data_IF_737116651471
#
_entry.id   IF_737116651471
#
_cell.length_a   1.000
_cell.length_b   1.000
_cell.length_c   1.000
_cell.angle_alpha   90.00
_cell.angle_beta   90.00
_cell.angle_gamma   90.00
#
_symmetry.space_group_name_H-M   'P 1'
#
loop_
_entity.id
_entity.type
_entity.pdbx_description
1 polymer ?
#
# COMPACT_ATOMS: atom_id res chain seq x y z
N UNK A 1 -14.50 -6.77 -0.93
CA UNK A 1 -13.85 -6.25 0.34
C UNK A 1 -12.68 -5.54 0.33
N UNK A 2 -12.58 -4.95 1.71
CA UNK A 2 -11.27 -4.20 2.14
C UNK A 2 -11.27 -4.73 3.84
N UNK A 3 -9.85 -4.77 3.71
CA UNK A 3 -8.83 -5.20 4.86
C UNK A 3 -7.83 -4.64 5.06
N UNK A 4 -7.55 -4.26 6.14
CA UNK A 4 -5.87 -3.54 6.47
C UNK A 4 -5.29 -5.24 6.48
N UNK A 5 -4.07 -4.96 5.79
CA UNK A 5 -2.66 -6.03 5.83
C UNK A 5 -2.11 -5.56 6.96
N UNK A 6 -1.86 -6.00 7.75
CA UNK A 6 -0.51 -6.39 8.94
C UNK A 6 0.84 -7.23 8.21
N UNK A 7 0.60 -7.55 7.64
CA UNK A 7 2.07 -8.17 6.87
C UNK A 7 2.94 -7.15 6.09
N UNK A 8 2.49 -6.48 5.25
CA UNK A 8 2.82 -5.08 4.68
C UNK A 8 3.71 -4.27 4.82
N UNK A 9 5.06 -4.03 4.42
CA UNK A 9 5.92 -3.60 4.59
C UNK A 9 6.69 -2.94 3.45
N UNK A 10 7.73 -2.11 3.70
CA UNK A 10 8.78 -1.82 2.41
C UNK A 10 9.88 -2.37 2.70
N UNK A 11 10.57 -3.30 2.01
CA UNK A 11 12.26 -3.70 2.40
C UNK A 11 12.81 -2.68 0.87
N UNK A 12 14.05 -2.32 1.87
CA UNK A 12 15.06 -1.81 0.89
C UNK A 12 16.07 -3.04 0.53
N UNK A 13 16.38 -2.77 -0.83
CA UNK A 13 17.16 -3.57 -2.12
C UNK A 13 18.69 -2.83 -2.51
N UNK A 14 19.22 -3.33 -2.89
CA UNK A 14 20.04 -2.76 -3.66
C UNK A 14 21.81 -2.81 -2.70
N UNK A 15 22.80 -2.78 -3.65
CA UNK A 15 24.23 -3.32 -3.08
C UNK A 15 24.92 -1.67 -3.64
N UNK A 16 24.24 -0.72 -4.57
CA UNK A 16 24.83 0.49 -5.27
C UNK A 16 24.08 1.43 -4.86
N UNK A 17 22.96 1.44 -4.96
CA UNK A 17 21.27 2.39 -4.92
C UNK A 17 20.38 1.69 -4.31
N UNK A 18 20.24 2.47 -3.09
CA UNK A 18 18.83 1.81 -2.06
C UNK A 18 17.36 1.84 -3.03
N UNK A 19 17.44 0.60 -3.13
CA UNK A 19 15.79 0.65 -3.96
C UNK A 19 14.60 0.04 -2.72
N UNK A 20 13.69 0.72 -3.02
CA UNK A 20 12.08 0.76 -1.98
C UNK A 20 11.13 -0.35 -2.73
N UNK A 21 11.09 -1.83 -2.35
CA UNK A 21 10.33 -2.50 -2.96
C UNK A 21 8.77 -2.91 -1.71
N UNK A 22 7.68 -2.78 -1.78
CA UNK A 22 6.46 -3.39 -0.99
C UNK A 22 6.73 -5.11 -1.16
N UNK A 23 6.70 -5.48 0.23
CA UNK A 23 6.37 -6.67 0.64
C UNK A 23 5.56 -7.39 1.60
N UNK A 24 4.70 -8.31 1.50
CA UNK A 24 3.52 -8.70 1.78
C UNK A 24 3.64 -10.05 2.14
N UNK A 25 3.89 -10.94 3.56
CA UNK A 25 4.73 -11.88 3.99
C UNK A 25 5.22 -12.62 2.64
N UNK A 26 5.42 -13.57 1.78
CA UNK A 26 6.01 -14.17 0.78
C UNK A 26 6.33 -13.47 -0.33
N UNK A 27 5.43 -12.63 -0.83
CA UNK A 27 5.27 -11.84 -1.69
C UNK A 27 6.03 -10.63 -1.66
N UNK A 28 6.74 -10.49 -2.60
CA UNK A 28 7.23 -9.21 -3.01
C UNK A 28 6.68 -8.27 -4.57
N UNK A 29 6.55 -6.82 -4.17
CA UNK A 29 5.75 -6.36 -5.81
C UNK A 29 7.60 -6.18 -6.56
N UNK A 30 6.94 -6.53 -7.81
CA UNK A 30 8.11 -6.34 -9.02
C UNK A 30 9.09 -4.76 -8.78
N UNK A 31 7.77 -4.19 -8.56
CA UNK A 31 7.71 -3.19 -8.57
C UNK A 31 9.16 -2.03 -7.61
N UNK A 32 10.03 -1.34 -8.09
CA UNK A 32 11.34 -1.10 -7.45
C UNK A 32 11.12 0.57 -7.35
N UNK A 33 11.11 1.00 -6.25
CA UNK A 33 10.97 2.42 -6.23
C UNK A 33 12.28 2.67 -5.63
N UNK A 34 12.83 4.21 -6.61
CA UNK A 34 14.27 4.74 -6.17
C UNK A 34 13.67 5.60 -4.97
N UNK A 35 14.57 5.66 -4.18
CA UNK A 35 14.24 6.58 -2.68
C UNK A 35 13.46 7.77 -2.97
N UNK A 36 13.42 8.76 -4.28
CA UNK A 36 12.28 10.02 -4.61
C UNK A 36 11.37 9.34 -4.94
N UNK A 37 11.06 8.10 -5.22
CA UNK A 37 9.60 7.33 -5.81
C UNK A 37 9.37 7.31 -4.79
N UNK A 38 10.10 6.39 -3.60
CA UNK A 38 9.63 6.27 -2.53
C UNK A 38 9.11 7.80 -1.60
N UNK A 39 9.79 8.42 -1.52
CA UNK A 39 9.36 10.05 -1.12
C UNK A 39 8.13 10.55 -1.24
N UNK A 40 7.97 10.67 -2.73
CA UNK A 40 6.62 11.07 -3.21
C UNK A 40 5.42 10.27 -2.72
N UNK A 41 5.93 8.87 -3.05
CA UNK A 41 4.84 7.68 -2.33
C UNK A 41 4.37 8.03 -1.09
N UNK A 42 5.32 8.31 -0.13
CA UNK A 42 4.82 8.60 1.29
C UNK A 42 4.34 10.27 1.38
N UNK A 43 4.30 10.93 0.56
CA UNK A 43 3.72 12.43 0.42
C UNK A 43 2.67 12.00 0.37
N UNK A 44 2.21 11.48 -1.28
CA UNK A 44 0.65 11.23 -2.03
C UNK A 44 -0.16 10.35 -0.86
N UNK A 45 0.59 9.18 -0.05
CA UNK A 45 -0.28 8.26 0.28
C UNK A 45 -0.73 8.96 1.85
N UNK A 46 0.11 10.17 2.58
CA UNK A 46 -0.72 10.46 3.50
C UNK A 46 -2.28 11.89 2.86
N UNK A 47 -1.96 11.88 1.65
CA UNK A 47 -3.54 12.57 1.02
C UNK A 47 -4.51 12.08 0.65
N UNK A 48 -3.95 11.01 -0.11
CA UNK A 48 -5.15 10.05 -1.13
C UNK A 48 -4.52 8.37 -0.92
N UNK A 49 -4.92 7.70 -0.82
CA UNK A 49 -4.39 5.79 -0.83
C UNK A 49 -3.69 5.56 -2.44
N UNK A 50 -2.66 5.10 -2.34
CA UNK A 50 -2.03 4.82 -3.55
C UNK A 50 -1.81 3.61 -3.62
N UNK A 51 -1.86 2.84 -4.99
CA UNK A 51 -1.80 1.83 -5.30
C UNK A 51 -0.29 1.40 -5.43
N UNK A 52 0.07 0.20 -4.79
CA UNK A 52 1.67 -0.01 -4.50
C UNK A 52 1.99 -1.53 -5.28
N UNK A 53 0.69 -2.39 -5.19
CA UNK A 53 0.79 -3.46 -5.80
C UNK A 53 -0.49 -3.83 -6.26
N UNK A 54 -0.44 -4.92 -7.13
CA UNK A 54 -1.51 -5.37 -8.21
C UNK A 54 -1.33 -6.86 -8.26
N UNK A 55 -2.33 -7.61 -7.78
CA UNK A 55 -1.71 -9.51 -8.12
C UNK A 55 -3.24 -9.24 -9.19
N UNK A 56 -2.83 -9.66 -10.24
CA UNK A 56 -3.68 -10.00 -11.73
C UNK A 56 -4.53 -11.52 -11.40
N UNK A 57 -3.99 -12.04 -11.02
CA UNK A 57 -3.95 -13.67 -10.37
C UNK A 57 -5.41 -14.35 -9.44
N UNK A 58 -5.38 -12.74 -8.72
CA UNK A 58 -6.43 -12.67 -7.55
C UNK A 58 -7.06 -11.51 -7.50
N UNK A 59 -7.00 -10.55 -8.87
CA UNK A 59 -8.09 -9.36 -8.13
C UNK A 59 -7.56 -8.88 -6.52
N UNK A 60 -6.52 -9.14 -6.48
CA UNK A 60 -6.27 -8.46 -5.65
C UNK A 60 -5.53 -6.79 -5.76
N UNK A 61 -5.72 -5.71 -4.85
CA UNK A 61 -5.15 -4.58 -4.93
C UNK A 61 -4.34 -4.41 -3.65
N UNK A 62 -3.07 -4.35 -3.20
CA UNK A 62 -3.02 -3.17 -1.83
C UNK A 62 -2.83 -1.86 -2.26
N UNK A 63 -3.35 -1.15 -1.12
CA UNK A 63 -2.71 0.05 -1.40
C UNK A 63 -2.62 1.00 -0.14
N UNK A 64 -1.34 1.36 0.32
CA UNK A 64 -1.47 2.42 0.90
C UNK A 64 -1.73 3.56 1.59
N UNK A 65 -2.12 4.40 2.97
CA UNK A 65 -2.54 5.04 3.10
C UNK A 65 -2.61 5.14 4.44
N UNK A 66 -2.23 6.71 5.11
CA UNK A 66 -1.84 6.97 6.17
C UNK A 66 -0.71 5.89 7.31
N UNK A 67 0.32 5.84 6.54
CA UNK A 67 1.02 4.62 7.18
C UNK A 67 0.66 3.29 7.25
N UNK A 68 -0.62 2.92 6.66
CA UNK A 68 -1.04 1.97 6.58
C UNK A 68 -1.07 1.12 5.13
N UNK A 69 -0.99 -0.16 5.81
CA UNK A 69 -1.27 -1.25 4.53
C UNK A 69 -3.04 -1.64 4.25
N UNK A 70 -3.33 -1.63 2.76
CA UNK A 70 -4.91 -1.89 2.95
C UNK A 70 -4.70 -2.89 1.51
N UNK A 71 -5.70 -4.42 1.91
CA UNK A 71 -5.94 -4.91 0.53
C UNK A 71 -7.00 -5.02 0.51
N UNK A 72 -7.73 -4.81 -1.01
CA UNK A 72 -8.78 -4.93 -1.61
C UNK A 72 -9.19 -5.92 -2.96
N UNK A 73 -10.47 -6.88 -2.86
CA UNK A 73 -10.33 -7.95 -3.53
C UNK A 73 -11.55 -7.94 -4.80
N UNK A 74 -12.57 -6.74 -4.62
CA UNK A 74 -13.66 -6.61 -5.16
C UNK A 74 -13.19 -5.55 -6.40
N UNK A 75 -12.41 -4.66 -7.06
CA UNK A 75 -11.57 -3.76 -7.62
C UNK A 75 -11.92 -2.25 -7.62
N UNK A 76 -11.97 -2.35 -6.62
CA UNK A 76 -12.52 -1.10 -5.72
C UNK A 76 -12.04 0.38 -5.68
N UNK A 77 -12.58 1.29 -5.76
CA UNK A 77 -11.25 2.57 -5.91
C UNK A 77 -10.57 2.72 -4.79
N UNK A 78 -9.73 3.71 -5.02
CA UNK A 78 -9.34 4.64 -3.59
C UNK A 78 -9.88 4.81 -3.07
N UNK A 79 -11.14 5.85 -3.09
CA UNK A 79 -11.93 6.27 -2.13
C UNK A 79 -12.75 5.31 -0.82
N UNK A 80 -13.13 3.95 -1.52
CA UNK A 80 -13.43 2.94 -0.93
C UNK A 80 -12.76 2.75 0.35
N UNK A 81 -11.10 3.03 -0.01
CA UNK A 81 -9.97 2.47 1.08
C UNK A 81 -10.02 3.89 2.23
N UNK A 82 -10.35 4.74 1.48
CA UNK A 82 -10.15 5.88 2.22
C UNK A 82 -11.07 6.32 3.41
N UNK A 83 -12.46 5.99 2.80
CA UNK A 83 -13.58 5.43 3.54
C UNK A 83 -13.59 4.69 4.28
N UNK A 84 -13.17 3.58 3.84
CA UNK A 84 -12.65 2.45 5.04
C UNK A 84 -11.63 2.81 6.21
N UNK A 85 -10.32 3.03 5.93
CA UNK A 85 -9.75 3.88 6.84
C UNK A 85 -10.48 4.83 7.88
N UNK A 86 -10.63 6.34 6.96
CA UNK A 86 -11.47 7.16 8.03
C UNK A 86 -12.55 6.60 8.70
N UNK A 87 -13.71 5.49 8.34
CA UNK A 87 -14.53 4.87 9.13
C UNK A 87 -14.13 4.38 10.07
N UNK A 88 -13.07 3.79 10.42
CA UNK A 88 -12.16 2.78 11.26
C UNK A 88 -11.25 3.68 12.30
N UNK A 89 -11.06 4.63 12.08
CA UNK A 89 -10.37 5.79 12.83
C UNK A 89 -11.51 6.66 13.45
N UNK A 90 -13.10 6.80 12.95
CA UNK A 90 -14.03 7.42 13.27
C UNK A 90 -14.78 6.92 14.66
N UNK A 91 -14.63 5.56 14.56
CA UNK A 91 -14.90 4.76 15.73
C UNK A 91 -13.88 5.31 17.30
N UNK A 92 -14.21 6.39 17.88
CA UNK A 92 -14.22 6.77 18.94
C UNK A 92 -15.25 7.40 19.52
N UNK A 93 -15.96 6.79 20.18
CA UNK A 93 -17.35 6.79 21.44
C UNK A 93 -18.55 7.36 21.12
#
# INVERSE_FOLDING_TARGET
>A
MIRKEKKGDFIESGTFSTKYQFSVGKKVSKTKLSKSKYSSLLQMQSLDPVKIMTDQGKHRTWWMYQDGFYIEDEEMSGENVKAFAIGKTGKKK
#
